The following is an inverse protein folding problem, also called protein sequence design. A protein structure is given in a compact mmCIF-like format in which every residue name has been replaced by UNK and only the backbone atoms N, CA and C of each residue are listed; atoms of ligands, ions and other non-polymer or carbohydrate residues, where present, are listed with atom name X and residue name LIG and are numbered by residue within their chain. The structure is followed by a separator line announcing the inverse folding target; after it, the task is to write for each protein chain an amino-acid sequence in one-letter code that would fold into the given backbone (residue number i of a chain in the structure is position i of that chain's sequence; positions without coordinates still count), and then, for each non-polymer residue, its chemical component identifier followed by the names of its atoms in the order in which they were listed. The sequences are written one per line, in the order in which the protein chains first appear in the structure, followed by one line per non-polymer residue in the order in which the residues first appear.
data_IF_700287326417
#
_entry.id   IF_700287326417
#
_cell.length_a   1.000
_cell.length_b   1.000
_cell.length_c   1.000
_cell.angle_alpha   90.00
_cell.angle_beta   90.00
_cell.angle_gamma   90.00
#
_symmetry.space_group_name_H-M   'P 1'
#
loop_
_entity.id
_entity.type
_entity.pdbx_description
1 polymer ?
#
# COMPACT_ATOMS: atom_id res chain seq x y z
N UNK A 1 16.67 14.98 -27.89
CA UNK A 1 16.06 16.29 -27.76
C UNK A 1 16.29 16.90 -27.08
N UNK A 2 16.28 18.21 -26.98
CA UNK A 2 16.64 19.38 -26.95
C UNK A 2 16.12 19.36 -24.84
N UNK A 3 16.56 20.40 -23.79
CA UNK A 3 15.54 20.32 -22.77
C UNK A 3 14.36 20.94 -23.15
N UNK A 4 14.83 21.73 -23.60
CA UNK A 4 13.05 22.86 -23.68
C UNK A 4 12.34 21.90 -24.80
N UNK A 5 12.58 20.90 -25.35
CA UNK A 5 11.64 19.86 -26.22
C UNK A 5 11.07 18.86 -25.37
N UNK A 6 11.58 18.79 -24.06
CA UNK A 6 11.86 17.60 -23.18
C UNK A 6 10.56 18.43 -22.08
N UNK A 7 10.56 19.44 -22.15
CA UNK A 7 9.62 20.53 -21.33
C UNK A 7 8.26 20.93 -21.43
N UNK A 8 8.13 20.99 -23.05
CA UNK A 8 6.91 20.93 -23.96
C UNK A 8 6.26 19.83 -24.13
N UNK A 9 6.95 18.65 -24.27
CA UNK A 9 6.31 17.37 -24.36
C UNK A 9 5.41 17.28 -22.87
N UNK A 10 6.66 17.17 -21.73
CA UNK A 10 5.89 16.89 -21.14
C UNK A 10 4.35 18.06 -20.51
N UNK A 11 4.59 18.80 -20.92
CA UNK A 11 3.46 20.18 -20.59
C UNK A 11 2.49 19.63 -21.32
N UNK A 12 2.73 19.14 -22.72
CA UNK A 12 1.48 18.96 -23.28
C UNK A 12 0.53 17.56 -23.20
N UNK A 13 1.70 16.82 -22.22
CA UNK A 13 0.67 15.20 -21.68
C UNK A 13 0.18 16.10 -20.36
N UNK A 14 0.46 17.32 -19.45
CA UNK A 14 -0.38 18.14 -18.63
C UNK A 14 -1.47 18.30 -18.98
N UNK A 15 -1.43 18.72 -20.06
CA UNK A 15 -2.91 19.58 -20.82
C UNK A 15 -3.60 18.53 -21.58
N UNK A 16 -2.99 17.61 -21.76
CA UNK A 16 -3.94 16.33 -22.64
C UNK A 16 -4.51 15.40 -21.11
N UNK A 17 -3.72 15.18 -20.20
CA UNK A 17 -4.44 14.70 -19.14
C UNK A 17 -5.61 15.14 -18.53
N UNK A 18 -5.35 16.56 -18.23
CA UNK A 18 -6.20 17.59 -17.31
C UNK A 18 -7.41 17.76 -18.61
N UNK A 19 -7.44 17.81 -20.00
CA UNK A 19 -8.48 17.59 -20.95
C UNK A 19 -9.03 16.10 -20.88
N UNK A 20 -8.81 15.56 -19.63
CA UNK A 20 -9.62 13.85 -19.81
C UNK A 20 -9.10 12.66 -20.58
N UNK A 21 -7.96 13.11 -21.77
CA UNK A 21 -7.16 11.92 -22.31
C UNK A 21 -6.18 11.27 -21.32
N UNK A 22 -6.60 10.06 -21.54
CA UNK A 22 -6.03 8.38 -20.85
C UNK A 22 -4.73 8.37 -21.40
N UNK A 23 -3.81 8.10 -21.06
CA UNK A 23 -2.64 7.44 -21.15
C UNK A 23 -2.50 5.78 -21.09
N UNK A 24 -2.06 5.34 -22.34
CA UNK A 24 -1.70 3.86 -22.13
C UNK A 24 -0.55 3.57 -21.51
N UNK A 25 -0.23 2.12 -20.94
CA UNK A 25 0.52 1.73 -19.41
C UNK A 25 1.67 2.26 -19.70
N UNK A 26 2.63 2.38 -21.08
CA UNK A 26 3.44 2.39 -21.28
C UNK A 26 3.97 3.85 -21.29
N UNK A 27 2.79 5.31 -21.38
CA UNK A 27 2.94 6.75 -21.64
C UNK A 27 2.90 6.71 -20.07
N UNK A 28 2.13 6.63 -19.37
CA UNK A 28 2.19 6.21 -17.80
C UNK A 28 3.23 5.89 -16.84
N UNK A 29 3.73 4.49 -17.50
CA UNK A 29 5.67 4.53 -16.86
C UNK A 29 6.31 5.53 -17.32
N UNK A 30 6.29 5.70 -18.31
CA UNK A 30 7.36 7.19 -18.93
C UNK A 30 6.59 8.24 -18.09
N UNK A 31 6.15 8.60 -18.08
CA UNK A 31 5.36 10.02 -17.33
C UNK A 31 6.19 10.00 -15.78
N UNK A 32 5.68 8.74 -15.05
CA UNK A 32 5.92 8.45 -13.46
C UNK A 32 7.77 8.25 -13.09
N UNK A 33 8.30 7.54 -14.59
CA UNK A 33 9.75 7.45 -14.65
C UNK A 33 10.52 8.56 -14.44
N UNK A 34 10.14 9.76 -15.27
CA UNK A 34 10.30 11.25 -15.36
C UNK A 34 10.39 11.67 -14.45
N UNK A 35 8.94 11.72 -13.85
CA UNK A 35 9.27 12.22 -12.00
C UNK A 35 9.78 11.61 -11.03
N UNK A 36 9.89 10.35 -11.18
CA UNK A 36 10.73 9.48 -10.10
C UNK A 36 12.08 10.02 -10.20
N UNK A 37 12.77 9.85 -11.19
CA UNK A 37 13.60 10.22 -11.50
C UNK A 37 14.38 11.70 -11.68
N UNK A 38 13.42 12.63 -11.23
CA UNK A 38 13.61 14.09 -11.13
C UNK A 38 13.96 15.01 -12.53
N UNK A 39 13.67 13.88 -13.93
CA UNK A 39 14.00 14.59 -15.00
C UNK A 39 13.29 15.66 -15.24
N UNK A 40 11.93 16.25 -14.39
CA UNK A 40 11.17 17.33 -14.92
C UNK A 40 11.36 18.30 -13.43
N UNK A 41 10.90 19.76 -13.93
CA UNK A 41 10.67 20.71 -13.29
C UNK A 41 9.59 20.40 -12.18
N UNK A 42 10.06 20.66 -10.76
CA UNK A 42 8.85 20.25 -9.73
C UNK A 42 7.32 21.01 -10.06
N UNK A 43 7.21 21.69 -10.46
CA UNK A 43 6.24 22.73 -11.26
C UNK A 43 5.28 21.94 -12.13
N UNK A 44 6.04 21.08 -12.99
CA UNK A 44 5.19 20.50 -14.03
C UNK A 44 5.42 18.85 -13.27
N UNK A 45 6.07 18.11 -12.32
CA UNK A 45 5.34 17.09 -12.01
C UNK A 45 4.46 17.22 -10.72
N UNK A 46 4.52 18.81 -9.95
CA UNK A 46 3.25 18.95 -9.45
C UNK A 46 1.91 18.95 -9.95
N UNK A 47 1.88 19.90 -11.63
CA UNK A 47 0.71 19.66 -11.81
C UNK A 47 0.37 18.25 -12.76
N UNK A 48 1.02 17.87 -13.38
CA UNK A 48 1.07 15.95 -13.79
C UNK A 48 0.34 15.59 -12.90
N UNK A 49 0.60 15.35 -11.46
CA UNK A 49 -0.10 14.71 -10.39
C UNK A 49 -1.21 15.17 -10.15
N UNK A 50 -1.45 16.37 -10.00
CA UNK A 50 -2.72 16.95 -9.66
C UNK A 50 -3.96 16.70 -10.36
N UNK A 51 -3.62 16.94 -11.82
CA UNK A 51 -3.92 16.68 -13.32
C UNK A 51 -4.47 15.16 -12.81
N UNK A 52 -3.66 14.71 -13.01
CA UNK A 52 -3.79 12.85 -13.07
C UNK A 52 -4.92 12.41 -12.23
N UNK A 53 -4.54 12.86 -10.61
CA UNK A 53 -5.67 12.02 -10.08
C UNK A 53 -7.13 12.70 -9.71
N UNK A 54 -6.81 14.18 -10.16
CA UNK A 54 -8.61 14.91 -10.24
C UNK A 54 -9.17 14.53 -11.01
N UNK A 55 -8.63 13.78 -12.33
CA UNK A 55 -9.24 13.41 -13.70
C UNK A 55 -10.09 12.21 -13.08
N UNK A 56 -9.40 11.19 -12.43
CA UNK A 56 -9.21 9.86 -12.22
C UNK A 56 -8.54 9.07 -13.25
N UNK A 57 -7.30 8.49 -12.40
CA UNK A 57 -6.27 7.22 -12.70
C UNK A 57 -7.57 6.07 -13.72
N UNK A 58 -7.07 5.80 -14.71
CA UNK A 58 -7.27 4.24 -15.05
C UNK A 58 -6.51 3.01 -14.55
N UNK A 59 -6.72 1.93 -14.44
CA UNK A 59 -6.61 0.52 -14.05
C UNK A 59 -5.02 0.38 -14.93
N UNK A 60 -5.12 0.91 -16.24
CA UNK A 60 -3.96 0.95 -16.86
C UNK A 60 -2.81 1.77 -16.59
N UNK A 61 -3.66 3.26 -16.70
CA UNK A 61 -2.22 4.05 -15.87
C UNK A 61 -1.77 3.94 -14.67
N UNK A 62 -2.58 3.53 -13.74
CA UNK A 62 -2.14 3.12 -12.15
C UNK A 62 -0.89 1.92 -12.53
N UNK A 63 -1.11 0.94 -13.21
CA UNK A 63 -0.50 -0.14 -13.77
C UNK A 63 1.31 0.58 -14.24
N UNK A 64 0.90 1.07 -15.71
CA UNK A 64 2.27 2.00 -15.33
C UNK A 64 2.78 2.55 -14.60
N UNK A 65 2.05 3.42 -13.90
CA UNK A 65 2.86 4.65 -12.50
C UNK A 65 3.56 3.74 -11.55
N UNK A 66 2.76 2.27 -11.62
CA UNK A 66 3.54 0.98 -10.26
C UNK A 66 4.53 0.23 -11.14
N UNK A 67 4.56 0.16 -12.44
CA UNK A 67 6.12 -0.34 -13.35
C UNK A 67 6.91 0.83 -12.95
N UNK A 68 6.57 1.88 -12.84
CA UNK A 68 7.90 3.01 -13.15
C UNK A 68 8.35 2.76 -11.37
N UNK A 69 6.97 2.84 -10.09
CA UNK A 69 7.84 2.76 -9.03
C UNK A 69 8.24 1.45 -8.96
N UNK A 70 8.04 0.46 -8.85
CA UNK A 70 8.47 -0.49 -8.70
C UNK A 70 10.58 -1.01 -9.32
N UNK A 71 10.16 -0.46 -10.86
CA UNK A 71 11.33 -0.64 -11.46
C UNK A 71 12.39 0.31 -10.80
N UNK A 72 12.27 1.40 -11.15
CA UNK A 72 13.09 2.81 -10.58
C UNK A 72 12.99 3.35 -9.30
N UNK A 73 11.96 2.93 -8.25
CA UNK A 73 12.23 3.95 -6.96
C UNK A 73 12.22 2.71 -5.95
N UNK A 74 12.14 1.16 -6.14
CA UNK A 74 12.01 0.18 -5.15
C UNK A 74 13.43 -0.44 -4.97
N UNK A 75 13.89 -0.71 -3.85
CA UNK A 75 14.89 -2.20 -3.79
C UNK A 75 14.03 -3.09 -3.19
N UNK A 76 14.93 -4.22 -3.78
CA UNK A 76 14.57 -5.73 -3.66
C UNK A 76 15.04 -6.13 -2.79
N UNK A 77 14.62 -7.11 -1.82
CA UNK A 77 15.21 -8.00 -1.24
C UNK A 77 14.91 -9.68 -2.06
N UNK A 78 15.41 -10.77 -1.90
CA UNK A 78 14.91 -11.71 -2.63
C UNK A 78 15.36 -12.95 -1.48
N UNK A 79 14.44 -14.29 -1.36
CA UNK A 79 14.62 -15.44 -0.36
C UNK A 79 14.00 -16.75 -1.49
N UNK A 80 14.87 -17.56 -1.06
CA UNK A 80 14.87 -18.96 -1.73
C UNK A 80 13.93 -19.71 -1.17
N UNK A 81 12.95 -19.06 -0.04
CA UNK A 81 11.59 -19.81 0.84
C UNK A 81 11.05 -20.89 -0.26
N UNK A 82 10.71 -21.69 -0.07
CA UNK A 82 9.29 -22.49 -0.95
C UNK A 82 8.04 -22.19 -0.77
N UNK A 83 7.10 -21.77 -1.75
CA UNK A 83 5.48 -21.52 -1.20
C UNK A 83 5.23 -19.81 -1.20
N UNK A 84 3.83 -19.61 -1.38
CA UNK A 84 4.00 -18.53 -0.88
C UNK A 84 3.82 -17.48 0.16
N UNK A 85 4.86 -16.40 -0.14
CA UNK A 85 5.51 -15.29 0.67
C UNK A 85 4.13 -13.83 0.67
N UNK A 86 3.58 -13.62 1.66
CA UNK A 86 2.37 -12.79 1.36
C UNK A 86 2.99 -11.45 2.33
N UNK A 87 2.63 -10.60 2.14
CA UNK A 87 2.39 -8.93 2.45
C UNK A 87 1.47 -8.45 3.18
N UNK A 88 1.05 -8.17 4.09
CA UNK A 88 0.17 -7.49 4.55
C UNK A 88 0.40 -6.26 5.41
N UNK A 89 -0.60 -5.08 4.55
CA UNK A 89 -0.65 -4.15 4.42
C UNK A 89 -1.79 -3.00 4.73
N UNK A 90 -2.35 -1.81 5.17
CA UNK A 90 -3.44 -1.19 4.48
C UNK A 90 -3.21 0.22 3.78
N UNK A 91 -3.83 1.07 3.52
CA UNK A 91 -3.90 2.11 2.50
C UNK A 91 -3.73 3.38 3.30
N UNK A 92 -4.32 3.23 4.84
CA UNK A 92 -4.06 4.33 5.33
C UNK A 92 -5.65 4.97 5.51
N UNK A 93 -5.38 6.23 5.55
CA UNK A 93 -6.35 7.32 5.34
C UNK A 93 -7.99 6.54 5.30
N UNK A 94 -8.34 6.04 6.20
CA UNK A 94 -9.12 5.38 6.66
C UNK A 94 -9.94 6.37 7.58
N UNK A 95 -11.47 6.40 7.97
CA UNK A 95 -11.80 7.23 8.78
C UNK A 95 -12.59 6.83 10.58
N UNK A 96 -11.91 5.65 10.67
CA UNK A 96 -12.31 4.57 11.48
C UNK A 96 -11.31 4.24 11.93
N UNK A 97 -10.06 4.51 12.76
CA UNK A 97 -8.71 4.58 12.91
C UNK A 97 -9.17 3.16 14.41
N UNK A 98 -8.21 2.07 13.77
CA UNK A 98 -7.83 0.88 14.40
C UNK A 98 -6.29 1.30 15.24
N UNK A 99 -6.29 0.09 15.96
CA UNK A 99 -4.65 -0.13 15.93
C UNK A 99 -4.57 -0.46 14.92
N UNK A 100 -2.59 -0.78 14.91
CA UNK A 100 -1.90 -1.10 13.89
C UNK A 100 -2.03 -3.07 13.48
N UNK A 101 -3.43 -3.40 13.35
CA UNK A 101 -4.04 -4.41 13.34
C UNK A 101 -2.82 -5.44 12.24
N UNK A 102 -2.51 -4.84 11.31
CA UNK A 102 -1.58 -5.72 10.34
C UNK A 102 -0.17 -6.13 10.81
N UNK A 103 0.13 -5.28 11.94
CA UNK A 103 1.25 -5.54 12.58
C UNK A 103 1.14 -7.02 13.20
N UNK A 104 0.48 -7.09 14.20
CA UNK A 104 0.22 -8.21 14.91
C UNK A 104 -0.84 -9.98 13.76
N UNK A 105 -1.27 -9.45 12.92
CA UNK A 105 -1.70 -10.16 12.04
C UNK A 105 -0.56 -10.44 11.05
N UNK A 106 0.56 -10.08 10.70
CA UNK A 106 1.99 -10.63 10.05
C UNK A 106 2.58 -11.48 11.12
N UNK A 107 2.81 -11.44 12.67
CA UNK A 107 3.34 -11.75 13.29
C UNK A 107 2.36 -13.06 13.72
N UNK A 108 1.37 -13.62 13.85
CA UNK A 108 0.52 -14.44 13.69
C UNK A 108 0.51 -15.29 12.73
N UNK A 109 0.51 -14.90 11.25
CA UNK A 109 0.63 -15.35 10.12
C UNK A 109 1.95 -16.37 9.98
N UNK A 110 3.23 -15.55 10.68
CA UNK A 110 4.09 -16.06 10.48
C UNK A 110 4.42 -17.84 11.51
N UNK A 111 3.33 -17.21 12.68
CA UNK A 111 3.81 -18.06 13.93
C UNK A 111 2.55 -19.76 13.42
N UNK A 112 1.68 -19.58 12.19
CA UNK A 112 1.19 -20.17 11.71
C UNK A 112 1.48 -20.94 9.86
N UNK A 113 3.10 -20.39 9.57
CA UNK A 113 3.55 -21.09 9.21
C UNK A 113 4.10 -20.95 7.64
N UNK A 114 2.75 -19.47 7.53
CA UNK A 114 2.67 -18.71 6.41
C UNK A 114 4.12 -17.63 5.74
N UNK A 115 5.15 -17.85 5.35
CA UNK A 115 6.31 -16.57 5.34
C UNK A 115 5.60 -15.16 4.60
N UNK A 116 5.87 -14.14 5.50
CA UNK A 116 5.50 -12.69 5.55
C UNK A 116 6.72 -11.98 5.29
N UNK A 117 6.77 -11.33 4.36
CA UNK A 117 7.71 -10.01 4.06
C UNK A 117 6.73 -9.12 3.95
N UNK A 118 6.50 -8.69 5.00
CA UNK A 118 5.86 -7.15 5.34
C UNK A 118 6.34 -5.74 4.76
N UNK A 119 6.03 -4.93 4.39
CA UNK A 119 6.23 -3.28 3.92
C UNK A 119 5.10 -2.76 5.14
N UNK A 120 6.51 -1.47 5.07
CA UNK A 120 5.58 -0.61 6.16
C UNK A 120 5.86 0.98 5.77
N UNK A 121 5.59 1.82 6.94
CA UNK A 121 5.97 3.18 7.07
C UNK A 121 5.81 3.47 8.44
N UNK A 122 6.52 4.79 8.71
CA UNK A 122 6.54 5.57 9.76
C UNK A 122 5.05 6.59 9.27
N UNK A 123 4.44 6.69 10.57
CA UNK A 123 3.00 7.82 11.00
C UNK A 123 2.78 8.35 9.18
N UNK A 124 1.82 8.03 8.65
CA UNK A 124 0.96 9.45 7.57
C UNK A 124 0.23 9.87 8.00
N UNK A 125 -0.99 9.01 8.20
CA UNK A 125 -2.37 9.40 8.95
C UNK A 125 -2.37 8.98 10.26
N UNK A 126 -3.08 9.72 11.19
CA UNK A 126 -3.58 8.48 12.60
C UNK A 126 -2.97 9.01 13.90
N UNK A 127 -2.42 7.65 14.79
CA UNK A 127 -1.89 8.08 16.10
C UNK A 127 -0.39 7.17 15.57
N UNK A 128 -0.16 6.33 14.93
CA UNK A 128 0.97 5.24 14.70
C UNK A 128 1.40 4.48 13.55
N UNK A 129 2.24 4.57 12.42
CA UNK A 129 2.47 3.82 11.41
C UNK A 129 3.10 2.52 11.81
N UNK A 130 3.34 1.16 10.89
CA UNK A 130 3.88 0.33 11.57
C UNK A 130 4.94 0.09 11.46
N UNK A 131 5.96 0.87 11.24
CA UNK A 131 7.47 1.44 11.35
C UNK A 131 7.62 1.96 12.91
N UNK A 132 6.56 2.65 13.67
CA UNK A 132 6.27 3.12 14.88
C UNK A 132 6.28 2.53 16.12
N UNK A 133 5.33 1.16 15.63
CA UNK A 133 5.06 -0.02 16.32
C UNK A 133 6.16 -1.31 16.59
N UNK A 134 6.68 -1.47 15.60
CA UNK A 134 8.00 -2.43 15.13
C UNK A 134 9.53 -1.94 15.87
N UNK A 135 9.19 -0.49 15.80
CA UNK A 135 10.75 0.12 16.28
C UNK A 135 9.99 -0.10 17.96
N UNK A 136 9.09 0.16 18.63
CA UNK A 136 9.05 0.05 20.06
C UNK A 136 9.08 -1.35 20.48
N UNK A 137 8.71 -2.52 19.86
CA UNK A 137 8.84 -3.72 20.06
C UNK A 137 10.50 -4.05 19.80
N UNK A 138 10.70 -2.96 19.36
CA UNK A 138 12.54 -3.23 19.56
C UNK A 138 13.03 -3.81 18.08
N UNK A 139 12.08 -3.67 16.47
CA UNK A 139 12.83 -3.86 15.64
C UNK A 139 13.83 -2.85 15.43
N UNK A 140 15.16 -3.14 14.65
CA UNK A 140 15.72 -1.72 14.09
C UNK A 140 15.18 -1.39 12.97
N UNK A 141 14.83 -0.55 12.67
CA UNK A 141 14.37 0.05 11.72
C UNK A 141 15.50 0.33 10.35
N UNK A 142 16.60 0.96 10.96
CA UNK A 142 18.22 1.62 10.22
C UNK A 142 18.78 0.50 9.63
N UNK A 143 18.58 -1.11 9.97
CA UNK A 143 19.09 -2.11 9.84
C UNK A 143 19.25 -2.36 7.82
N UNK A 144 20.42 -2.73 7.60
CA UNK A 144 20.22 -2.98 6.09
C UNK A 144 19.30 -4.16 6.01
N UNK A 145 18.89 -4.08 3.99
CA UNK A 145 17.58 -4.78 3.71
C UNK A 145 18.32 -6.00 3.48
N UNK A 146 19.62 -6.53 3.89
CA UNK A 146 20.37 -7.95 4.11
C UNK A 146 19.74 -8.66 5.07
N UNK A 147 19.27 -7.78 6.62
CA UNK A 147 18.93 -8.61 7.38
C UNK A 147 17.48 -8.78 6.96
N UNK A 148 17.00 -8.02 6.34
CA UNK A 148 15.48 -8.49 5.99
C UNK A 148 15.92 -9.97 5.15
N UNK A 149 16.32 -10.06 4.26
CA UNK A 149 16.69 -11.21 3.84
C UNK A 149 16.82 -12.20 4.48
N UNK A 150 17.87 -11.78 5.50
CA UNK A 150 18.22 -13.12 6.93
C UNK A 150 17.01 -13.71 7.66
N UNK A 151 15.96 -12.54 7.63
CA UNK A 151 15.14 -12.55 8.93
C UNK A 151 14.20 -13.38 8.16
N UNK A 152 13.74 -13.32 6.95
CA UNK A 152 12.76 -14.13 6.25
C UNK A 152 12.95 -15.02 5.56
N UNK A 153 14.35 -15.76 5.54
CA UNK A 153 15.19 -16.89 5.23
C UNK A 153 14.41 -17.98 6.63
N UNK A 154 15.30 -17.22 7.99
CA UNK A 154 15.39 -18.13 8.92
C UNK A 154 14.59 -18.46 9.80
N UNK A 155 13.32 -16.96 9.54
CA UNK A 155 12.10 -16.95 10.64
C UNK A 155 10.71 -16.96 9.72
N UNK A 156 10.93 -17.04 8.17
CA UNK A 156 9.88 -16.68 7.79
C UNK A 156 8.83 -15.62 7.91
N UNK A 157 9.60 -14.51 8.41
CA UNK A 157 9.00 -13.40 8.66
C UNK A 157 9.89 -12.04 8.59
N UNK A 158 9.56 -10.83 7.49
CA UNK A 158 10.64 -9.55 8.06
C UNK A 158 9.91 -8.74 7.55
N UNK A 159 10.65 -7.69 8.51
CA UNK A 159 9.77 -6.51 8.30
C UNK A 159 10.56 -5.43 6.98
N UNK A 160 10.04 -4.79 6.45
CA UNK A 160 10.53 -3.78 5.42
C UNK A 160 10.07 -2.31 5.47
N UNK A 161 11.40 -1.67 6.53
CA UNK A 161 10.60 0.03 6.11
C UNK A 161 10.77 0.62 4.70
N UNK A 162 9.55 1.45 4.63
CA UNK A 162 9.50 1.94 3.53
C UNK A 162 10.71 2.94 3.33
N UNK A 163 11.36 3.85 4.06
CA UNK A 163 13.12 4.38 4.33
C UNK A 163 14.02 3.87 3.37
N UNK A 164 13.92 2.54 3.81
CA UNK A 164 14.91 1.48 4.18
C UNK A 164 14.93 0.84 1.89
N UNK A 165 13.76 0.45 1.51
CA UNK A 165 13.64 -0.17 0.47
C UNK A 165 13.24 0.91 -0.88
N UNK A 166 12.68 2.21 -0.42
CA UNK A 166 12.49 3.53 -1.25
C UNK A 166 13.96 3.88 -1.44
N UNK A 167 14.38 4.20 -2.89
CA UNK A 167 15.58 4.59 -3.37
C UNK A 167 15.77 6.18 -3.00
N UNK A 168 14.92 6.82 -3.78
CA UNK A 168 14.42 8.39 -3.54
C UNK A 168 13.23 9.39 -3.97
N UNK A 169 13.21 8.55 -4.72
CA UNK A 169 12.30 9.40 -5.97
C UNK A 169 11.18 9.74 -5.46
N UNK A 170 10.22 9.14 -4.72
CA UNK A 170 8.95 9.13 -3.76
C UNK A 170 8.79 9.45 -2.72
N UNK A 171 10.11 9.30 -2.16
CA UNK A 171 10.43 9.54 -0.47
C UNK A 171 10.88 11.30 -0.59
N UNK A 172 10.87 11.39 -2.11
CA UNK A 172 11.53 13.15 -1.99
C UNK A 172 10.18 13.83 -2.28
N UNK A 173 8.92 13.46 -2.79
CA UNK A 173 7.81 13.89 -2.96
C UNK A 173 6.98 14.01 -2.03
N UNK A 174 6.91 13.12 -1.12
CA UNK A 174 6.14 12.81 0.17
C UNK A 174 6.24 13.58 1.13
N UNK A 175 7.46 14.47 1.22
CA UNK A 175 7.64 15.30 1.86
C UNK A 175 7.46 16.83 1.47
N UNK A 176 7.36 17.19 0.17
CA UNK A 176 6.72 18.44 -0.07
C UNK A 176 5.59 18.51 -1.48
N UNK A 177 4.78 17.40 -1.39
CA UNK A 177 3.76 17.10 -2.04
C UNK A 177 2.60 17.66 -1.69
N UNK A 178 2.24 17.31 -0.05
CA UNK A 178 1.10 17.41 0.94
C UNK A 178 -0.07 17.25 0.41
N UNK A 179 -0.11 16.75 -0.90
CA UNK A 179 -1.86 16.26 -1.69
C UNK A 179 -1.84 15.11 -1.68
N UNK A 180 -3.04 14.36 -2.14
CA UNK A 180 -3.38 12.73 -2.73
C UNK A 180 -2.50 13.27 -4.27
N UNK A 181 -2.12 11.98 -4.53
CA UNK A 181 -1.78 11.28 -5.81
C UNK A 181 -2.10 10.32 -6.00
N UNK A 182 -1.46 9.56 -7.30
CA UNK A 182 -1.63 8.21 -7.73
C UNK A 182 -0.49 7.71 -7.02
N UNK A 183 0.46 8.02 -6.50
CA UNK A 183 1.07 7.65 -5.04
C UNK A 183 0.54 7.36 -4.41
N UNK A 184 -0.47 7.55 -3.67
CA UNK A 184 -1.02 6.69 -2.66
C UNK A 184 -1.70 5.78 -2.60
N UNK A 185 -1.90 5.02 -4.21
CA UNK A 185 -2.92 4.00 -4.28
C UNK A 185 -1.63 2.87 -4.83
N UNK A 186 -0.79 3.45 -5.53
CA UNK A 186 0.28 2.49 -6.18
C UNK A 186 1.48 2.41 -4.97
N UNK A 187 1.42 3.16 -3.47
CA UNK A 187 2.53 2.92 -2.96
C UNK A 187 2.62 1.73 -2.85
N UNK A 188 1.15 1.50 -1.58
CA UNK A 188 0.68 0.18 -0.90
C UNK A 188 1.41 -0.57 -1.46
N UNK A 189 0.84 -0.75 -2.90
CA UNK A 189 1.08 -2.00 -3.86
C UNK A 189 2.73 -2.21 -4.26
N UNK A 190 3.54 -1.69 -3.80
CA UNK A 190 4.97 -1.82 -4.03
C UNK A 190 5.83 -3.03 -3.09
N UNK A 191 6.41 -3.54 -4.93
CA UNK A 191 6.94 -5.20 -3.81
C UNK A 191 8.24 -4.88 -3.36
N UNK A 192 9.24 -4.72 -2.39
CA UNK A 192 10.26 -4.79 -1.84
C UNK A 192 11.12 -6.27 -2.05
N UNK A 193 9.69 -7.19 -1.77
CA UNK A 193 10.48 -8.71 -1.84
C UNK A 193 9.54 -9.05 -3.14
N UNK A 194 11.16 -9.86 -4.21
CA UNK A 194 10.40 -9.50 -5.44
C UNK A 194 10.02 -11.31 -5.70
N UNK A 195 9.72 -12.79 -4.34
CA UNK A 195 9.02 -13.12 -4.41
C UNK A 195 7.37 -13.12 -3.50
N UNK A 196 6.80 -11.88 -3.25
CA UNK A 196 5.76 -11.43 -2.81
C UNK A 196 4.16 -11.87 -4.40
N UNK A 197 3.88 -13.40 -3.93
CA UNK A 197 3.08 -14.00 -4.07
C UNK A 197 1.35 -13.75 -3.82
N UNK A 198 1.67 -13.16 -2.79
CA UNK A 198 0.15 -12.86 -1.91
C UNK A 198 0.33 -11.38 -1.15
N UNK A 199 -1.14 -10.76 -1.18
CA UNK A 199 -0.95 -9.50 -0.57
C UNK A 199 -2.72 -9.28 0.03
N UNK A 200 -2.32 -9.04 1.60
CA UNK A 200 -3.90 -8.44 1.80
C UNK A 200 -3.78 -7.01 2.31
N UNK A 201 -3.93 -6.06 1.80
CA UNK A 201 -4.21 -5.28 1.33
C UNK A 201 -5.58 -3.87 1.83
N UNK A 202 -5.72 -3.68 3.35
CA UNK A 202 -6.95 -3.53 3.72
C UNK A 202 -7.17 -1.58 2.87
N UNK A 203 -8.52 -1.14 2.72
CA UNK A 203 -8.42 0.16 2.24
C UNK A 203 -9.21 1.08 2.36
N UNK A 204 -9.65 2.54 2.55
CA UNK A 204 -10.51 3.44 3.00
C UNK A 204 -11.81 3.63 2.66
N UNK A 205 -12.08 2.87 1.28
CA UNK A 205 -13.18 2.43 0.50
C UNK A 205 -13.63 1.24 -0.04
N UNK A 206 -14.58 0.74 -0.38
CA UNK A 206 -15.04 -0.35 -1.13
C UNK A 206 -14.23 0.23 -2.72
N UNK A 207 -14.57 1.42 -2.95
CA UNK A 207 -14.17 1.80 -4.53
C UNK A 207 -12.52 1.82 -4.72
N UNK A 208 -11.82 2.03 -3.70
CA UNK A 208 -10.33 1.80 -3.77
C UNK A 208 -9.86 -0.15 -3.45
N UNK A 209 -10.94 -0.42 -2.84
CA UNK A 209 -10.46 -2.07 -2.98
C UNK A 209 -10.63 -2.79 -4.38
N UNK A 210 -11.84 -2.05 -5.20
CA UNK A 210 -11.59 -2.46 -6.34
C UNK A 210 -10.48 -1.91 -7.03
N UNK A 211 -10.31 -0.74 -7.00
CA UNK A 211 -9.16 -0.22 -7.75
C UNK A 211 -7.62 -0.90 -7.88
N UNK A 212 -7.70 -1.33 -6.17
CA UNK A 212 -6.34 -1.76 -6.08
C UNK A 212 -6.56 -3.35 -6.55
N UNK A 213 -7.80 -4.14 -6.39
CA UNK A 213 -7.67 -5.56 -7.07
C UNK A 213 -7.09 -5.40 -8.31
N UNK A 214 -8.21 -4.75 -8.93
CA UNK A 214 -7.77 -4.54 -10.73
C UNK A 214 -6.37 -4.24 -11.07
N UNK A 215 -6.05 -3.17 -10.00
CA UNK A 215 -4.13 -2.92 -10.38
C UNK A 215 -3.67 -4.19 -10.22
N UNK A 216 -3.69 -4.97 -9.01
CA UNK A 216 -2.77 -5.98 -8.50
C UNK A 216 -3.19 -6.88 -9.87
N UNK A 217 -4.17 -7.44 -10.17
CA UNK A 217 -4.68 -8.09 -11.47
C UNK A 217 -3.40 -8.06 -12.58
N UNK A 218 -3.62 -6.55 -13.35
CA UNK A 218 -3.11 -6.21 -14.15
C UNK A 218 -1.57 -6.43 -13.99
N UNK A 219 -0.92 -6.51 -12.95
CA UNK A 219 0.66 -6.20 -12.84
C UNK A 219 0.86 -7.82 -12.06
N UNK A 220 0.26 -8.94 -12.69
CA UNK A 220 -0.11 -10.20 -12.12
C UNK A 220 0.47 -10.63 -10.89
N UNK A 221 -0.76 -10.33 -10.00
CA UNK A 221 -0.09 -10.49 -8.91
C UNK A 221 -0.93 -11.73 -8.45
N UNK A 222 -0.74 -13.08 -7.74
CA UNK A 222 -1.33 -14.49 -8.08
C UNK A 222 -2.17 -14.77 -6.86
N UNK A 223 -2.73 -13.91 -5.94
CA UNK A 223 -3.65 -13.71 -5.05
C UNK A 223 -3.65 -12.40 -4.37
N UNK A 224 -4.95 -11.80 -4.32
CA UNK A 224 -5.01 -10.64 -3.27
C UNK A 224 -5.95 -10.62 -2.45
N UNK A 225 -6.14 -10.36 -1.33
CA UNK A 225 -7.40 -9.40 -0.75
C UNK A 225 -7.26 -8.05 -0.22
N UNK A 226 -8.35 -7.56 -0.18
CA UNK A 226 -8.32 -5.79 -0.21
C UNK A 226 -9.71 -5.77 0.04
N UNK A 227 -9.67 -5.69 1.92
CA UNK A 227 -11.11 -5.70 2.92
C UNK A 227 -11.28 -4.16 3.13
N UNK A 228 -12.38 -3.78 3.60
CA UNK A 228 -13.06 -2.61 3.94
C UNK A 228 -14.24 -3.07 4.99
N UNK A 229 -13.63 -2.67 6.02
CA UNK A 229 -14.58 -3.35 7.52
C UNK A 229 -15.35 -1.91 7.69
N UNK A 230 -16.28 -2.75 8.48
CA UNK A 230 -17.18 -1.74 9.02
C UNK A 230 -17.09 -1.99 10.25
N UNK A 231 -18.29 -1.13 11.64
CA UNK A 231 -18.27 -0.85 12.69
C UNK A 231 -20.26 -0.69 12.59
N UNK A 232 -20.29 -1.92 13.65
CA UNK A 232 -22.40 -1.40 13.72
C UNK A 232 -22.58 -0.45 14.49
N UNK A 233 -23.68 0.52 14.38
CA UNK A 233 -24.10 1.79 14.27
C UNK A 233 -23.16 3.06 13.65
N UNK A 234 -22.40 2.61 12.98
CA UNK A 234 -21.57 3.56 12.06
C UNK A 234 -22.32 3.99 10.91
N UNK A 235 -22.18 5.01 10.23
CA UNK A 235 -22.22 5.33 8.51
C UNK A 235 -21.43 4.00 7.96
N UNK A 236 -22.00 3.58 6.90
CA UNK A 236 -21.14 2.57 6.05
C UNK A 236 -19.93 2.56 5.67
N UNK A 237 -20.27 4.18 5.12
CA UNK A 237 -19.64 5.19 4.31
C UNK A 237 -18.04 5.43 5.29
N UNK A 238 -17.99 5.27 6.80
CA UNK A 238 -17.12 5.58 7.58
C UNK A 238 -16.48 3.88 7.37
N UNK A 239 -15.48 3.70 7.38
CA UNK A 239 -14.80 2.39 7.32
C UNK A 239 -13.59 2.44 8.12
N UNK A 240 -12.91 1.30 7.85
CA UNK A 240 -11.26 1.35 8.28
C UNK A 240 -10.57 -0.03 7.36
N UNK A 241 -9.08 0.43 7.00
CA UNK A 241 -8.72 -0.89 5.92
C UNK A 241 -8.04 -1.83 6.57
N UNK A 242 -9.01 -2.97 7.76
CA UNK A 242 -9.17 -3.81 7.93
C UNK A 242 -10.22 -4.91 8.01
N UNK A 243 -10.24 -6.03 8.10
CA UNK A 243 -11.00 -6.99 8.45
C UNK A 243 -11.65 -6.34 10.32
N UNK A 244 -12.64 -6.48 9.77
CA UNK A 244 -13.46 -5.75 11.43
C UNK A 244 -13.74 -7.01 12.11
N UNK A 245 -13.79 -6.34 13.55
CA UNK A 245 -13.96 -7.08 14.80
C UNK A 245 -15.47 -6.53 14.87
N UNK A 246 -15.92 -5.22 14.78
CA UNK A 246 -17.01 -4.50 15.17
C UNK A 246 -18.31 -4.16 14.41
N UNK A 247 -18.34 -5.21 13.10
CA UNK A 247 -19.34 -5.34 11.90
C UNK A 247 -18.60 -6.28 10.83
N UNK A 248 -19.61 -6.38 9.77
CA UNK A 248 -19.06 -6.59 8.19
C UNK A 248 -17.59 -5.91 7.82
N UNK A 249 -16.90 -6.84 7.13
CA UNK A 249 -16.52 -6.47 6.11
C UNK A 249 -16.49 -7.06 4.56
N UNK A 250 -16.42 -5.73 3.76
CA UNK A 250 -16.60 -6.02 2.31
C UNK A 250 -15.08 -6.33 1.91
N UNK A 251 -14.83 -7.57 0.95
CA UNK A 251 -13.78 -8.17 0.52
C UNK A 251 -13.51 -8.03 -0.80
N UNK A 252 -13.14 -7.53 -1.29
CA UNK A 252 -12.24 -7.95 -3.10
C UNK A 252 -11.61 -8.79 -2.81
N UNK A 253 -11.84 -9.66 -3.55
CA UNK A 253 -10.53 -11.27 -3.82
C UNK A 253 -10.28 -11.03 -5.04
N UNK A 254 -9.18 -11.39 -5.37
CA UNK A 254 -8.33 -11.93 -6.68
C UNK A 254 -7.34 -13.28 -6.59
N UNK A 255 -7.50 -13.90 -7.12
CA UNK A 255 -6.91 -15.54 -7.14
C UNK A 255 -7.48 -15.92 -8.80
N UNK A 256 -6.28 -16.25 -9.03
CA UNK A 256 -6.41 -17.34 -10.34
C UNK A 256 -6.42 -16.08 -11.40
N UNK A 257 -6.51 -14.85 -11.62
CA UNK A 257 -6.76 -13.87 -12.33
C UNK A 257 -8.17 -13.61 -11.90
N UNK A 258 -9.03 -14.36 -11.22
CA UNK A 258 -10.70 -13.99 -11.43
C UNK A 258 -10.45 -12.95 -10.00
N UNK A 259 -11.50 -12.01 -10.34
CA UNK A 259 -11.90 -11.09 -9.51
C UNK A 259 -13.62 -11.88 -8.66
N UNK A 260 -13.50 -11.83 -7.51
CA UNK A 260 -14.59 -11.61 -6.77
C UNK A 260 -14.77 -10.78 -5.25
N UNK A 261 -15.74 -10.50 -5.33
CA UNK A 261 -16.88 -10.02 -3.58
C UNK A 261 -17.74 -10.81 -2.66
N UNK A 262 -17.09 -10.54 -2.09
CA UNK A 262 -18.21 -11.04 -1.21
C UNK A 262 -18.23 -9.93 0.31
N UNK A 263 -19.13 -10.74 1.54
CA UNK A 263 -19.11 -10.15 2.86
C UNK A 263 -18.52 -10.73 3.57
N UNK A 264 -17.96 -10.49 4.98
CA UNK A 264 -17.68 -11.81 5.99
C UNK A 264 -17.61 -10.47 7.03
N UNK A 265 -18.36 -11.72 8.39
CA UNK A 265 -18.51 -11.16 10.02
C UNK A 265 -17.47 -11.37 10.87
N UNK A 266 -17.30 -11.38 11.48
CA UNK A 266 -16.74 -11.93 12.83
C UNK A 266 -16.88 -13.45 12.79
N UNK A 267 -18.19 -14.14 12.84
CA UNK A 267 -18.83 -14.45 13.79
C UNK A 267 -18.03 -16.07 12.35
N UNK A 268 -18.23 -15.45 10.99
CA UNK A 268 -17.66 -16.64 10.01
C UNK A 268 -16.44 -16.98 10.22
N UNK A 269 -15.40 -16.40 11.48
CA UNK A 269 -14.27 -16.95 11.94
C UNK A 269 -14.38 -17.57 12.85
N UNK A 270 -15.10 -17.61 13.30
CA UNK A 270 -15.71 -18.49 15.01
C UNK A 270 -15.79 -17.41 16.27
N UNK A 271 -15.24 -15.99 15.50
CA UNK A 271 -15.07 -14.84 16.32
C UNK A 271 -16.55 -13.77 17.20
N UNK A 272 -16.27 -12.95 17.73
CA UNK A 272 -17.59 -12.79 18.08
C UNK A 272 -17.56 -11.32 17.81
N UNK A 273 -18.75 -10.09 17.31
CA UNK A 273 -18.67 -8.74 17.13
C UNK A 273 -18.39 -8.03 18.33
N UNK A 274 -17.67 -7.24 18.48
CA UNK A 274 -17.56 -6.41 19.98
C UNK A 274 -17.61 -4.75 19.24
N UNK A 275 -17.91 -4.17 20.31
CA UNK A 275 -18.10 -2.71 20.00
C UNK A 275 -16.18 -1.99 19.52
N UNK A 276 -17.20 -1.00 18.70
CA UNK A 276 -15.30 -0.56 17.86
C UNK A 276 -14.34 0.05 18.81
N UNK A 277 -15.00 0.86 20.14
CA UNK A 277 -14.03 1.23 20.99
C UNK A 277 -12.96 -0.16 21.39
N UNK A 278 -12.95 -1.00 21.23
CA UNK A 278 -11.96 -2.62 22.11
C UNK A 278 -11.34 -2.43 20.94
N UNK A 279 -11.17 -2.38 19.49
CA UNK A 279 -10.15 -2.28 18.31
C UNK A 279 -9.96 -0.89 17.82
N UNK A 280 -10.32 0.12 18.59
CA UNK A 280 -10.36 1.36 18.25
C UNK A 280 -8.85 1.64 18.77
N UNK A 281 -8.15 2.95 17.43
CA UNK A 281 -6.53 3.38 18.06
C UNK A 281 -6.26 3.98 19.55
N UNK A 282 -5.58 3.88 20.18
CA UNK A 282 -5.44 4.58 21.25
C UNK A 282 -4.75 5.52 20.98
N UNK A 283 -4.52 6.54 22.06
CA UNK A 283 -3.80 7.98 22.12
C UNK A 283 -2.26 8.02 21.57
N UNK A 284 -1.64 7.40 21.73
CA UNK A 284 -0.21 7.21 21.54
C UNK A 284 0.42 5.80 20.92
N UNK A 285 1.12 5.92 20.24
CA UNK A 285 1.89 4.57 19.60
C UNK A 285 2.21 2.89 21.07
N UNK A 286 2.98 4.06 21.76
CA UNK A 286 3.29 2.88 22.82
C UNK A 286 1.76 2.43 23.53
N UNK A 287 0.81 2.54 23.56
CA UNK A 287 -0.16 2.33 23.75
C UNK A 287 -0.89 1.68 22.90
N UNK A 288 -1.25 1.73 21.54
CA UNK A 288 -1.36 0.76 20.56
C UNK A 288 -0.35 -0.62 20.76
N UNK A 289 0.97 -0.33 20.95
CA UNK A 289 1.81 -1.46 20.92
C UNK A 289 1.59 -2.30 22.49
N UNK A 290 0.64 -1.72 23.44
CA UNK A 290 0.74 -2.66 24.67
C UNK A 290 -0.45 -3.62 24.21
N UNK A 291 -1.03 -2.98 23.53
CA UNK A 291 -2.62 -3.76 23.39
C UNK A 291 -2.13 -4.57 22.29
N UNK A 292 -1.09 -5.19 21.19
CA UNK A 292 -0.52 -5.64 20.73
C UNK A 292 -0.33 -6.92 21.10
N UNK A 293 0.75 -6.77 22.15
CA UNK A 293 1.59 -7.95 22.74
C UNK A 293 0.49 -7.90 24.01
#
# INVERSE_FOLDING_TARGET
MTEESKLRAFGRLICAVAAHNYMSREEATEAYRQIILNEQPELQQGAFLMAHITRGPSTEELSGAWDALDRYDTAKIQTDLPGPICDIVGTGSDPLKTINCSTPAALIAAGCGLAVAKKGARLVTGVSGASDIFEILGIDLDAPLVRAEECLQNHKICYLPGEAFLKSGWARLIQVMRFTSAFNIIGPLTRPCEQNDCIVIGAYSPQVCAQLIAVLREINMPAALAPYGMADGFDPALGMDEFSLAGPTRVAELRDAAITSYEVTPEDFGLKTVPFEKIASRQTAAENAKVIL
#
